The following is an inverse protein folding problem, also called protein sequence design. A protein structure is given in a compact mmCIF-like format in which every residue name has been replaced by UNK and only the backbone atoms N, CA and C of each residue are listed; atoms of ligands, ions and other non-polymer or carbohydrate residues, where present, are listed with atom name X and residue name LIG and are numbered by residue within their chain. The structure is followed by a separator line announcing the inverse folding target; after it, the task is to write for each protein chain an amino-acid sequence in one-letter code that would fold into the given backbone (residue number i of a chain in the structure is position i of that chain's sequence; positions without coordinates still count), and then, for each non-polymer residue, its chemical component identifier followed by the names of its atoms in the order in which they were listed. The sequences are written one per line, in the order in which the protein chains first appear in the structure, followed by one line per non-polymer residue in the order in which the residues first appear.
data_IF_600475579809
#
_entry.id   IF_600475579809
#
_cell.length_a   1.000
_cell.length_b   1.000
_cell.length_c   1.000
_cell.angle_alpha   90.00
_cell.angle_beta   90.00
_cell.angle_gamma   90.00
#
_symmetry.space_group_name_H-M   'P 1'
#
loop_
_entity.id
_entity.type
_entity.pdbx_description
1 polymer ?
#
# COMPACT_ATOMS: atom_id res chain seq x y z
N UNK A 1 2.31 -12.04 0.66
CA UNK A 1 1.22 -11.31 1.31
C UNK A 1 -0.28 -11.47 0.52
N UNK A 2 -1.10 -11.23 1.11
CA UNK A 2 -2.56 -10.91 0.87
C UNK A 2 -2.39 -9.85 0.05
N UNK A 3 -3.45 -9.84 -0.53
CA UNK A 3 -3.77 -8.74 -2.07
C UNK A 3 -2.29 -7.97 -2.60
N UNK A 4 -1.01 -9.15 -2.45
CA UNK A 4 0.10 -8.69 -3.11
C UNK A 4 0.09 -9.35 -4.87
N UNK A 5 -0.35 -9.46 -5.74
CA UNK A 5 0.07 -9.51 -6.98
C UNK A 5 1.75 -9.98 -6.92
N UNK A 6 2.66 -10.71 -8.15
CA UNK A 6 3.47 -10.69 -8.53
C UNK A 6 4.40 -9.69 -8.72
N UNK A 7 3.58 -8.79 -9.60
CA UNK A 7 4.54 -7.40 -10.22
C UNK A 7 4.26 -6.24 -8.79
N UNK A 8 3.46 -6.09 -8.20
CA UNK A 8 3.49 -5.75 -7.41
C UNK A 8 4.68 -5.55 -6.25
N UNK A 9 4.38 -6.86 -5.42
CA UNK A 9 5.66 -7.31 -4.66
C UNK A 9 6.92 -7.07 -5.40
N UNK A 10 7.17 -7.04 -6.59
CA UNK A 10 8.48 -6.99 -7.18
C UNK A 10 8.77 -4.97 -7.04
N UNK A 11 7.68 -4.62 -7.51
CA UNK A 11 7.94 -2.71 -6.92
C UNK A 11 7.92 -2.56 -5.55
N UNK A 12 7.32 -3.26 -4.37
CA UNK A 12 7.71 -3.35 -3.28
C UNK A 12 8.64 -3.06 -3.11
N UNK A 13 9.28 -4.63 -3.34
CA UNK A 13 10.87 -4.93 -3.43
C UNK A 13 12.02 -4.29 -3.56
N UNK A 14 11.32 -3.63 -4.72
CA UNK A 14 12.60 -2.41 -5.67
C UNK A 14 12.40 -1.03 -4.33
N UNK A 15 11.37 -0.78 -3.63
CA UNK A 15 11.12 0.23 -2.82
C UNK A 15 11.80 -0.24 -1.37
N UNK A 16 12.46 -1.00 -1.02
CA UNK A 16 13.04 -1.51 -0.11
C UNK A 16 11.92 -2.01 0.83
N UNK A 17 10.61 -2.73 0.31
CA UNK A 17 9.79 -3.67 1.04
C UNK A 17 9.36 -4.58 0.54
N UNK A 18 9.88 -5.79 1.73
CA UNK A 18 10.00 -6.79 1.05
C UNK A 18 9.55 -7.75 1.75
N UNK A 19 9.41 -7.76 2.99
CA UNK A 19 8.32 -8.49 4.18
C UNK A 19 7.41 -7.92 4.67
N UNK A 20 6.67 -8.15 5.17
CA UNK A 20 5.42 -7.79 5.87
C UNK A 20 5.75 -7.04 6.83
N UNK A 21 6.35 -7.57 7.50
CA UNK A 21 7.07 -6.32 8.90
C UNK A 21 7.53 -5.01 7.86
N UNK A 22 8.75 -5.14 7.39
CA UNK A 22 8.78 -3.84 6.61
C UNK A 22 7.52 -3.35 6.09
N UNK A 23 6.59 -3.82 5.48
CA UNK A 23 5.01 -3.10 5.24
C UNK A 23 4.49 -2.36 6.13
N UNK A 24 4.25 -3.23 7.52
CA UNK A 24 4.00 -2.84 8.90
C UNK A 24 4.75 -1.46 9.12
N UNK A 25 6.39 -1.67 9.36
CA UNK A 25 7.00 -0.87 9.74
C UNK A 25 7.06 0.60 8.85
N UNK A 26 6.89 0.33 7.61
CA UNK A 26 6.89 1.49 7.31
C UNK A 26 5.48 1.79 7.14
N UNK A 27 4.44 1.51 6.77
CA UNK A 27 3.05 1.76 6.46
C UNK A 27 2.51 1.98 5.24
N UNK A 28 0.97 1.59 4.56
CA UNK A 28 0.43 1.57 3.75
C UNK A 28 0.73 3.01 2.61
N UNK A 29 0.60 3.98 3.43
CA UNK A 29 0.64 4.62 2.46
C UNK A 29 1.95 5.40 2.44
N UNK A 30 2.94 5.78 3.40
CA UNK A 30 4.53 5.72 2.70
C UNK A 30 4.93 4.64 1.65
N UNK A 31 4.57 3.42 1.91
CA UNK A 31 4.53 1.99 0.98
C UNK A 31 4.09 2.72 -0.60
N UNK A 32 3.14 3.07 -0.26
CA UNK A 32 2.29 3.75 -1.85
C UNK A 32 2.97 5.11 -2.43
N UNK A 33 3.43 6.05 -1.51
CA UNK A 33 4.30 6.80 -2.24
C UNK A 33 5.51 6.80 -2.32
N UNK A 34 6.56 5.91 -1.81
CA UNK A 34 7.37 5.63 -2.17
C UNK A 34 7.53 5.12 -4.05
N UNK A 35 6.27 3.69 -4.23
CA UNK A 35 6.07 3.19 -5.08
C UNK A 35 5.53 4.25 -6.39
N UNK A 36 4.99 5.56 -6.30
CA UNK A 36 4.64 6.67 -6.35
C UNK A 36 6.11 7.40 -7.13
N UNK A 37 7.12 7.86 -6.28
CA UNK A 37 8.17 8.29 -6.61
C UNK A 37 9.10 7.82 -7.08
N UNK A 38 9.37 6.46 -6.52
CA UNK A 38 9.63 5.36 -8.31
C UNK A 38 9.00 5.13 -9.63
N UNK A 39 8.08 6.19 -9.87
CA UNK A 39 7.60 6.18 -11.16
C UNK A 39 6.98 4.78 -11.17
N UNK A 40 6.04 3.95 -10.82
CA UNK A 40 5.32 3.45 -10.67
C UNK A 40 3.72 3.78 -10.24
N UNK A 41 3.03 3.00 -11.79
CA UNK A 41 1.91 3.57 -12.00
C UNK A 41 0.81 2.74 -10.54
N UNK A 42 0.57 3.32 -9.48
CA UNK A 42 0.09 2.76 -8.62
C UNK A 42 -1.67 3.54 -8.23
N UNK A 43 -2.44 2.76 -7.94
CA UNK A 43 -3.68 3.49 -8.03
C UNK A 43 -4.32 3.17 -6.85
N UNK A 44 -5.35 3.84 -6.16
CA UNK A 44 -5.88 3.74 -4.73
C UNK A 44 -6.33 2.51 -4.72
N UNK A 45 -6.23 1.64 -5.33
CA UNK A 45 -6.59 0.09 -4.87
C UNK A 45 -5.45 -0.53 -4.51
N UNK A 46 -4.18 -0.21 -4.85
CA UNK A 46 -2.93 -0.88 -4.28
C UNK A 46 -2.96 0.04 -3.02
N UNK A 47 -3.14 1.32 -2.80
CA UNK A 47 -3.00 1.32 -0.94
C UNK A 47 -3.91 0.75 -0.63
N UNK A 48 -5.16 0.12 -0.93
CA UNK A 48 -5.95 -0.36 -0.08
C UNK A 48 -4.94 -1.94 -0.18
N UNK A 49 -4.38 -2.94 -1.18
CA UNK A 49 -4.12 -3.62 -1.08
C UNK A 49 -2.91 -3.68 0.24
N UNK A 50 -2.54 -3.05 0.33
CA UNK A 50 -1.13 -2.46 1.10
C UNK A 50 -1.76 -2.87 2.50
N UNK A 51 -2.86 -1.53 2.78
CA UNK A 51 -3.48 -1.48 4.09
C UNK A 51 -4.10 -3.35 4.12
N UNK A 52 -4.66 -3.79 3.56
CA UNK A 52 -5.38 -5.03 3.70
C UNK A 52 -4.10 -5.99 3.96
N UNK A 53 -3.10 -5.74 3.23
CA UNK A 53 -1.99 -7.01 3.66
C UNK A 53 -1.77 -6.68 5.15
N UNK A 54 -1.33 -5.58 5.69
CA UNK A 54 -0.63 -4.95 6.74
C UNK A 54 -2.22 -6.01 7.92
N UNK A 55 -3.69 -6.09 7.81
CA UNK A 55 -4.40 -5.96 8.51
C UNK A 55 -4.56 -7.60 8.16
N UNK A 56 -3.83 -8.37 7.57
CA UNK A 56 -4.42 -9.86 7.04
C UNK A 56 -6.08 -9.59 6.21
N UNK A 57 -6.48 -8.85 6.08
CA UNK A 57 -7.96 -8.70 5.12
C UNK A 57 -8.07 -8.66 3.62
N UNK A 58 -8.97 -8.85 3.29
CA UNK A 58 -8.89 -8.84 1.65
C UNK A 58 -9.18 -7.38 1.37
N UNK A 59 -8.68 -6.33 0.67
CA UNK A 59 -8.85 -5.00 0.53
C UNK A 59 -10.37 -4.56 0.45
N UNK A 60 -11.18 -5.37 -0.39
CA UNK A 60 -12.39 -5.04 -0.20
C UNK A 60 -13.31 -4.72 0.71
N UNK A 61 -12.63 -5.58 1.98
CA UNK A 61 -13.29 -5.53 3.69
C UNK A 61 -12.73 -4.39 4.31
N UNK A 62 -12.20 -3.44 3.67
CA UNK A 62 -11.89 -2.39 4.62
C UNK A 62 -12.99 -1.74 4.78
N UNK A 63 -13.28 -0.81 5.88
CA UNK A 63 -14.12 0.36 6.39
C UNK A 63 -14.16 1.29 5.03
N UNK A 64 -15.22 2.20 4.91
CA UNK A 64 -15.60 2.92 4.00
C UNK A 64 -14.23 3.84 4.51
N UNK A 65 -14.79 4.47 5.53
CA UNK A 65 -13.67 5.30 6.36
C UNK A 65 -12.46 5.41 6.72
N UNK A 66 -11.88 4.32 6.73
CA UNK A 66 -10.90 3.76 6.28
C UNK A 66 -9.81 3.97 4.96
N UNK A 67 -10.59 3.92 4.25
CA UNK A 67 -10.33 3.82 2.67
C UNK A 67 -10.41 5.48 2.29
N UNK A 68 -11.06 6.04 2.75
CA UNK A 68 -10.77 7.63 2.36
C UNK A 68 -9.86 8.22 3.24
N UNK A 69 -9.56 8.34 4.62
CA UNK A 69 -8.73 8.01 5.57
C UNK A 69 -7.51 7.90 5.03
N UNK A 70 -7.06 6.97 4.34
CA UNK A 70 -6.00 6.32 3.64
C UNK A 70 -5.67 7.15 2.00
N UNK A 71 -6.98 7.58 1.49
CA UNK A 71 -6.46 8.30 0.14
C UNK A 71 -6.49 10.13 0.58
N UNK A 72 -6.76 10.65 1.44
CA UNK A 72 -6.57 11.78 2.28
C UNK A 72 -5.41 12.08 2.58
N UNK A 73 -5.08 10.78 3.65
CA UNK A 73 -3.44 11.08 4.06
C UNK A 73 -2.88 10.93 2.52
N UNK A 74 -2.35 10.37 1.60
CA UNK A 74 -2.00 9.99 0.59
C UNK A 74 -1.45 10.81 -0.11
N UNK A 75 -2.69 11.89 -0.11
CA UNK A 75 -2.96 13.24 -1.02
C UNK A 75 -1.99 14.17 -0.08
N UNK A 76 -2.39 14.30 1.28
CA UNK A 76 -1.66 15.40 1.77
C UNK A 76 -0.21 15.90 1.65
N UNK A 77 0.42 15.20 0.93
CA UNK A 77 1.83 15.29 0.81
C UNK A 77 2.25 15.52 -0.83
N UNK A 78 1.42 15.80 -1.58
CA UNK A 78 1.70 16.17 -2.82
C UNK A 78 1.75 17.51 -3.44
#
# INVERSE_FOLDING_TARGET
MKNIGPQSAKWLAAVGVVTKKDLEDLGAVNAFRLMRKHGYNVTPVMLYALQGAIMDLHWNRLPGKLKDDLRARARADE
#
